data_IF_332632193591
#
_entry.id   IF_332632193591
#
_cell.length_a   1.000
_cell.length_b   1.000
_cell.length_c   1.000
_cell.angle_alpha   90.00
_cell.angle_beta   90.00
_cell.angle_gamma   90.00
#
_symmetry.space_group_name_H-M   'P 1'
#
loop_
_entity.id
_entity.type
_entity.pdbx_description
1 polymer ?
#
# COMPACT_ATOMS: atom_id res chain seq x y z
N UNK A 1 5.68 -20.58 -16.50
CA UNK A 1 4.48 -20.40 -16.65
C UNK A 1 3.84 -19.57 -15.35
N UNK A 2 2.92 -18.28 -15.78
CA UNK A 2 3.12 -17.33 -15.27
C UNK A 2 1.20 -17.03 -14.76
N UNK A 3 0.96 -18.39 -14.15
CA UNK A 3 -0.57 -18.20 -13.93
C UNK A 3 -1.67 -19.47 -14.92
N UNK A 4 -2.12 -20.36 -14.43
CA UNK A 4 -3.36 -20.69 -15.16
C UNK A 4 -4.18 -21.24 -14.52
N UNK A 5 -5.43 -21.79 -14.72
CA UNK A 5 -6.60 -21.62 -14.04
C UNK A 5 -6.85 -21.62 -12.77
N UNK A 6 -6.67 -20.28 -12.01
CA UNK A 6 -6.58 -19.30 -10.94
C UNK A 6 -7.92 -19.16 -10.17
N UNK A 7 -8.59 -19.92 -9.26
CA UNK A 7 -9.77 -19.88 -8.19
C UNK A 7 -9.52 -19.61 -7.04
N UNK A 8 -10.04 -18.14 -6.76
CA UNK A 8 -9.36 -17.75 -5.20
C UNK A 8 -10.06 -16.63 -4.39
N UNK A 9 -10.25 -17.06 -3.53
CA UNK A 9 -11.13 -15.95 -2.81
C UNK A 9 -10.65 -15.51 -1.48
N UNK A 10 -10.67 -14.15 -1.38
CA UNK A 10 -10.20 -13.64 -0.16
C UNK A 10 -11.02 -12.83 0.40
N UNK A 11 -11.08 -12.94 1.61
CA UNK A 11 -12.28 -11.92 3.07
C UNK A 11 -11.63 -10.73 3.43
N UNK A 12 -12.51 -9.84 3.79
CA UNK A 12 -12.31 -9.27 4.37
C UNK A 12 -11.90 -9.58 5.77
N UNK A 13 -10.58 -9.29 6.53
CA UNK A 13 -10.21 -10.29 7.53
C UNK A 13 -9.00 -11.18 7.25
N UNK A 14 -8.63 -11.59 6.12
CA UNK A 14 -8.03 -12.79 5.68
C UNK A 14 -6.72 -12.26 5.81
N UNK A 15 -5.86 -12.97 5.85
CA UNK A 15 -4.46 -13.03 5.05
C UNK A 15 -3.62 -13.61 4.39
N UNK A 16 -3.60 -13.70 3.17
CA UNK A 16 -2.77 -14.13 1.94
C UNK A 16 -1.28 -13.57 1.77
N UNK A 17 -0.45 -15.00 2.08
CA UNK A 17 0.83 -15.07 1.81
C UNK A 17 1.07 -15.75 0.42
N UNK A 18 1.68 -14.87 -0.28
CA UNK A 18 2.13 -15.53 -1.46
C UNK A 18 4.00 -16.29 -1.62
N UNK A 19 3.97 -17.16 -1.48
CA UNK A 19 5.16 -17.85 -1.69
C UNK A 19 5.93 -18.66 -2.99
N UNK A 20 7.04 -18.87 -3.37
CA UNK A 20 7.31 -19.57 -4.31
C UNK A 20 8.76 -18.85 -4.87
N UNK A 21 9.81 -19.52 -5.57
CA UNK A 21 11.33 -19.33 -6.12
C UNK A 21 11.43 -18.19 -7.00
N UNK A 22 12.32 -17.35 -7.35
CA UNK A 22 12.26 -16.28 -8.01
C UNK A 22 11.61 -16.62 -8.97
N UNK A 23 10.85 -15.31 -9.53
CA UNK A 23 10.45 -15.57 -10.94
C UNK A 23 9.37 -16.71 -11.14
N UNK A 24 8.93 -16.93 -10.33
CA UNK A 24 7.53 -17.78 -10.06
C UNK A 24 6.28 -16.70 -10.73
N UNK A 25 5.87 -15.53 -10.41
CA UNK A 25 5.14 -14.65 -10.57
C UNK A 25 4.36 -13.73 -9.57
N UNK A 26 4.82 -14.04 -8.23
CA UNK A 26 4.53 -13.41 -7.17
C UNK A 26 4.10 -12.01 -7.27
N UNK A 27 5.21 -11.44 -7.63
CA UNK A 27 4.94 -9.63 -7.75
C UNK A 27 3.94 -9.36 -8.63
N UNK A 28 3.85 -9.94 -9.96
CA UNK A 28 2.51 -10.17 -10.74
C UNK A 28 1.29 -10.74 -10.41
N UNK A 29 1.47 -11.79 -9.84
CA UNK A 29 -0.26 -11.95 -8.74
C UNK A 29 -0.64 -10.83 -8.30
N UNK A 30 0.19 -10.46 -6.75
CA UNK A 30 -0.16 -9.67 -6.43
C UNK A 30 -0.85 -7.74 -6.80
N UNK A 31 0.14 -7.58 -8.09
CA UNK A 31 -0.37 -6.60 -8.73
C UNK A 31 -1.37 -6.66 -10.20
N UNK A 32 -2.08 -8.03 -10.21
CA UNK A 32 -3.19 -8.44 -10.58
C UNK A 32 -4.03 -8.56 -9.49
N UNK A 33 -4.30 -8.43 -8.05
CA UNK A 33 -4.99 -8.54 -7.16
C UNK A 33 -4.81 -7.18 -7.07
N UNK A 34 -4.28 -6.36 -6.61
CA UNK A 34 -4.28 -4.92 -6.58
C UNK A 34 -4.78 -3.78 -7.59
N UNK A 35 -4.99 -4.69 -8.75
CA UNK A 35 -5.45 -3.98 -10.39
C UNK A 35 -4.43 -2.90 -11.22
N UNK A 36 -3.50 -3.34 -10.24
CA UNK A 36 -1.99 -2.54 -11.20
C UNK A 36 -1.35 -3.49 -12.36
N UNK A 37 -2.13 -4.12 -12.39
CA UNK A 37 -1.76 -5.32 -13.88
C UNK A 37 -3.29 -5.92 -14.30
N UNK A 38 -3.59 -5.65 -15.74
CA UNK A 38 -4.74 -6.44 -16.17
C UNK A 38 -4.47 -7.68 -16.65
N UNK A 39 -5.41 -8.92 -16.54
CA UNK A 39 -5.24 -10.31 -16.52
C UNK A 39 -4.99 -10.72 -18.38
N UNK A 40 -4.52 -11.38 -18.73
CA UNK A 40 -4.40 -11.90 -20.27
C UNK A 40 -5.55 -12.58 -20.98
N UNK A 41 -6.51 -13.33 -19.04
CA UNK A 41 -7.16 -13.77 -19.36
C UNK A 41 -7.79 -14.09 -18.37
N UNK A 42 -9.36 -14.46 -18.33
CA UNK A 42 -10.36 -14.33 -16.61
C UNK A 42 -10.76 -13.29 -16.36
N UNK A 43 -11.18 -13.25 -15.05
CA UNK A 43 -11.53 -11.79 -14.19
C UNK A 43 -10.96 -11.86 -12.65
N UNK A 44 -10.87 -10.40 -12.38
CA UNK A 44 -10.45 -9.96 -11.25
C UNK A 44 -11.54 -9.21 -10.25
N UNK A 45 -11.77 -9.62 -9.16
CA UNK A 45 -13.01 -8.73 -8.44
C UNK A 45 -12.95 -8.53 -7.27
N UNK A 46 -12.66 -6.78 -7.36
CA UNK A 46 -12.43 -6.13 -6.10
C UNK A 46 -13.61 -5.92 -5.29
N UNK A 47 -13.76 -6.21 -4.19
CA UNK A 47 -15.21 -5.93 -3.62
C UNK A 47 -16.34 -6.23 -4.89
N UNK A 48 -16.26 -6.93 -5.45
CA UNK A 48 -17.02 -7.15 -6.52
C UNK A 48 -17.23 -6.67 -7.83
N UNK A 49 -16.44 -5.85 -7.92
CA UNK A 49 -16.07 -4.95 -9.10
C UNK A 49 -14.88 -5.47 -9.62
N UNK A 50 -14.80 -5.28 -11.11
CA UNK A 50 -13.96 -5.50 -12.09
C UNK A 50 -12.42 -4.80 -11.87
N UNK A 51 -11.44 -5.76 -11.42
CA UNK A 51 -10.15 -4.70 -11.25
C UNK A 51 -10.01 -4.43 -12.37
N UNK A 52 -8.99 -3.19 -12.31
CA UNK A 52 -8.90 -2.38 -13.75
C UNK A 52 -9.61 -1.67 -14.82
N UNK A 53 -10.83 -0.89 -14.05
CA UNK A 53 -11.38 -0.34 -14.82
C UNK A 53 -11.38 1.49 -14.34
N UNK A 54 -11.08 1.82 -13.15
CA UNK A 54 -10.87 2.91 -13.29
C UNK A 54 -10.01 2.74 -11.70
N UNK A 55 -8.64 3.53 -11.60
CA UNK A 55 -7.35 3.39 -10.58
C UNK A 55 -7.96 3.96 -9.14
N UNK A 56 -9.58 4.46 -9.55
CA UNK A 56 -10.04 6.01 -8.36
C UNK A 56 -11.85 5.07 -8.75
N UNK A 57 -12.15 3.84 -8.60
CA UNK A 57 -13.28 3.49 -8.34
C UNK A 57 -13.24 3.25 -6.93
N UNK A 58 -14.32 4.37 -6.38
CA UNK A 58 -15.03 4.70 -5.07
C UNK A 58 -14.80 3.31 -4.27
N UNK A 59 -14.18 3.41 -3.42
CA UNK A 59 -14.23 2.05 -1.84
C UNK A 59 -12.94 1.16 -2.00
N UNK A 60 -12.17 1.22 -3.23
CA UNK A 60 -11.26 0.34 -3.06
C UNK A 60 -9.88 0.99 -2.06
N UNK A 61 -9.63 0.58 -0.86
CA UNK A 61 -8.54 1.05 -0.38
C UNK A 61 -7.91 -0.12 0.01
N UNK A 62 -6.90 0.28 -0.95
CA UNK A 62 -5.48 -0.89 -1.32
C UNK A 62 -4.39 -0.09 -0.94
N UNK A 63 -3.27 -0.20 -0.34
CA UNK A 63 -1.71 0.03 -0.02
C UNK A 63 -1.01 -1.15 -0.35
N UNK A 64 -0.09 -0.61 -1.35
CA UNK A 64 0.97 -1.24 -1.97
C UNK A 64 1.72 -1.11 -1.44
N UNK A 65 2.70 -1.90 -0.89
CA UNK A 65 4.30 -1.26 -0.47
C UNK A 65 5.37 -2.17 -1.06
N UNK A 66 5.48 -1.79 -2.01
CA UNK A 66 7.05 -2.51 -3.06
C UNK A 66 8.19 -2.06 -2.50
N UNK A 67 9.06 -3.18 -3.32
CA UNK A 67 10.21 -3.15 -2.69
C UNK A 67 11.11 -1.81 -2.79
N UNK A 68 10.50 -0.45 -3.29
CA UNK A 68 10.98 0.35 -3.53
C UNK A 68 10.24 1.31 -2.75
N UNK A 69 10.79 1.88 -1.63
CA UNK A 69 10.01 2.62 -0.75
C UNK A 69 9.19 3.85 -1.71
N UNK A 70 8.13 4.19 -1.97
CA UNK A 70 7.62 5.77 -2.15
C UNK A 70 8.01 6.56 -1.61
N UNK A 71 8.94 6.63 -1.04
CA UNK A 71 9.39 7.61 0.16
C UNK A 71 10.32 8.47 -0.48
N UNK A 72 9.84 10.20 -0.89
CA UNK A 72 10.72 10.71 -0.82
C UNK A 72 12.02 11.18 0.32
N UNK A 73 13.30 10.77 0.05
CA UNK A 73 13.94 10.76 0.98
C UNK A 73 14.83 12.04 1.57
N UNK A 74 14.27 13.19 0.47
CA UNK A 74 14.44 14.93 0.87
C UNK A 74 13.57 15.17 1.90
N UNK A 75 12.34 14.73 1.61
CA UNK A 75 11.21 14.86 2.67
C UNK A 75 11.06 14.47 4.21
N UNK A 76 10.45 14.67 5.07
CA UNK A 76 10.15 14.68 6.70
C UNK A 76 8.87 13.87 6.14
N UNK A 77 8.90 12.87 7.07
CA UNK A 77 7.59 12.10 7.77
C UNK A 77 6.64 12.83 8.04
N UNK A 78 6.58 13.87 8.13
CA UNK A 78 5.25 15.03 8.19
C UNK A 78 5.22 15.25 6.61
N UNK A 79 5.99 15.43 6.03
CA UNK A 79 5.68 16.22 4.40
C UNK A 79 5.38 14.99 3.04
N UNK A 80 6.21 13.99 3.72
CA UNK A 80 5.93 12.78 3.00
C UNK A 80 4.17 12.28 3.24
N UNK A 81 3.97 11.79 4.51
CA UNK A 81 2.48 11.42 5.17
C UNK A 81 1.19 12.46 4.70
N UNK A 82 1.85 13.82 4.50
CA UNK A 82 0.71 15.50 4.01
C UNK A 82 0.49 15.22 2.74
N UNK A 83 1.76 15.11 1.93
CA UNK A 83 1.59 14.69 0.54
C UNK A 83 0.59 13.66 0.10
N UNK A 84 0.92 12.20 0.56
CA UNK A 84 -0.01 11.19 0.38
C UNK A 84 -1.52 11.37 0.47
N UNK A 85 -1.26 11.93 2.12
CA UNK A 85 -3.29 12.29 2.36
C UNK A 85 -3.60 13.29 1.89
N UNK A 86 -3.01 14.41 0.69
CA UNK A 86 -3.56 15.65 0.03
C UNK A 86 -3.95 14.85 -1.49
N UNK A 87 -3.16 14.01 -1.90
CA UNK A 87 -3.47 12.47 -2.94
C UNK A 87 -4.77 11.96 -2.67
N UNK A 88 -4.98 10.89 -1.86
CA UNK A 88 -5.96 10.22 -1.96
C UNK A 88 -7.17 10.05 -0.92
N UNK A 89 -6.79 10.54 0.74
CA UNK A 89 -7.74 11.11 1.73
C UNK A 89 -7.27 12.34 2.35
N UNK A 90 -7.40 13.59 2.06
CA UNK A 90 -7.12 14.89 3.19
C UNK A 90 -7.27 14.53 4.05
N UNK A 91 -6.42 14.16 5.17
CA UNK A 91 -6.29 14.52 6.93
C UNK A 91 -5.83 15.60 7.34
N UNK A 92 -6.56 16.06 8.34
CA UNK A 92 -6.14 17.18 9.59
C UNK A 92 -4.86 16.57 10.16
N UNK A 93 -3.96 17.54 10.02
CA UNK A 93 -2.72 17.89 11.18
C UNK A 93 -2.73 16.51 12.14
N UNK A 94 -3.35 16.66 13.05
CA UNK A 94 -3.26 15.77 14.61
C UNK A 94 -3.50 14.21 13.55
N UNK A 95 -4.35 14.05 12.98
CA UNK A 95 -4.48 12.32 12.33
C UNK A 95 -2.85 12.18 11.56
N UNK A 96 -2.42 13.21 11.04
CA UNK A 96 -0.98 12.96 10.58
C UNK A 96 -0.34 12.35 11.63
N UNK A 97 -0.34 13.43 12.77
CA UNK A 97 1.25 13.00 14.17
C UNK A 97 0.57 12.06 14.16
N UNK A 98 -0.93 11.42 14.88
CA UNK A 98 -0.69 10.35 15.58
C UNK A 98 -0.32 9.54 14.32
N UNK A 99 -0.57 9.43 13.35
CA UNK A 99 -0.47 8.19 12.38
C UNK A 99 0.86 8.15 12.72
N UNK A 100 1.75 9.24 12.88
CA UNK A 100 3.30 9.16 12.86
C UNK A 100 4.09 9.05 14.28
N UNK A 101 3.16 8.70 15.59
CA UNK A 101 3.31 8.48 16.52
C UNK A 101 3.07 6.68 16.47
N UNK A 102 2.08 6.27 16.07
CA UNK A 102 1.07 4.90 16.02
C UNK A 102 2.73 4.14 15.22
N UNK A 103 3.56 4.60 14.47
CA UNK A 103 4.13 3.42 13.62
C UNK A 103 5.66 4.11 14.34
N UNK A 104 5.18 4.97 15.67
CA UNK A 104 7.17 4.74 16.62
C UNK A 104 7.98 6.01 15.86
N UNK A 105 7.25 7.14 15.10
CA UNK A 105 8.13 7.87 14.71
C UNK A 105 8.01 9.21 15.23
N UNK A 106 7.37 9.30 17.02
CA UNK A 106 7.04 10.75 17.50
C UNK A 106 8.52 11.15 17.54
N UNK A 107 8.76 12.59 17.58
CA UNK A 107 9.62 13.41 17.50
C UNK A 107 11.16 13.20 16.00
N UNK A 108 10.28 12.76 15.23
CA UNK A 108 11.28 12.43 13.97
C UNK A 108 10.11 12.96 13.00
N UNK A 109 9.58 13.88 12.99
CA UNK A 109 8.17 14.22 12.15
C UNK A 109 9.31 15.26 11.17
N UNK A 110 9.95 16.36 11.55
CA UNK A 110 10.71 17.50 11.15
C UNK A 110 12.27 16.92 10.85
N UNK A 111 12.50 15.66 10.82
CA UNK A 111 13.73 15.28 10.17
C UNK A 111 13.50 14.54 8.69
N UNK A 112 14.46 14.85 7.30
CA UNK A 112 14.55 14.47 6.55
C UNK A 112 14.80 12.92 6.60
N UNK A 113 13.91 12.36 5.99
CA UNK A 113 13.40 10.65 5.54
C UNK A 113 15.58 10.16 5.21
N UNK A 114 16.06 11.03 4.65
CA UNK A 114 17.76 10.20 4.07
C UNK A 114 18.33 9.91 5.95
N UNK A 115 18.14 10.70 6.52
CA UNK A 115 18.38 10.64 8.11
C UNK A 115 18.25 9.15 8.72
N UNK A 116 17.36 8.78 8.81
CA UNK A 116 16.38 7.93 9.22
C UNK A 116 16.70 6.23 9.13
N UNK A 117 16.89 5.54 9.59
CA UNK A 117 17.35 4.06 9.49
C UNK A 117 16.37 3.72 8.46
N UNK A 118 16.58 2.56 8.04
CA UNK A 118 15.75 1.66 6.72
C UNK A 118 14.84 1.22 7.36
N UNK A 119 14.96 1.00 8.56
CA UNK A 119 13.45 0.44 9.32
C UNK A 119 12.52 1.53 9.60
N UNK A 120 13.29 2.67 10.22
CA UNK A 120 12.39 3.85 10.09
C UNK A 120 11.27 4.28 8.72
N UNK A 121 12.60 4.49 7.89
CA UNK A 121 11.86 4.45 6.43
C UNK A 121 11.08 3.97 5.91
N UNK A 122 10.77 2.63 6.42
CA UNK A 122 10.02 1.78 5.98
C UNK A 122 8.72 1.73 6.61
N UNK A 123 8.64 2.57 8.04
CA UNK A 123 7.42 2.34 8.74
C UNK A 123 6.62 4.03 8.11
N UNK A 124 7.07 4.92 7.52
CA UNK A 124 6.69 6.02 7.64
C UNK A 124 5.43 5.79 6.46
N UNK A 125 5.34 4.69 5.15
CA UNK A 125 4.50 4.28 4.59
C UNK A 125 3.11 3.96 5.23
N UNK A 126 3.78 2.59 5.85
CA UNK A 126 2.38 2.27 6.64
C UNK A 126 1.59 3.42 7.70
N UNK A 127 1.99 4.56 8.05
CA UNK A 127 1.35 5.52 8.64
C UNK A 127 0.35 6.16 7.82
N UNK A 128 0.18 6.20 6.74
CA UNK A 128 -0.39 6.79 5.99
C UNK A 128 -2.04 5.91 6.07
N UNK A 129 -1.94 4.41 5.81
CA UNK A 129 -3.42 3.72 6.56
C UNK A 129 -3.45 3.44 7.65
N UNK A 130 -3.25 4.08 9.20
CA UNK A 130 -3.61 3.61 10.03
C UNK A 130 -4.40 4.94 10.37
N UNK A 131 -4.27 6.34 9.27
CA UNK A 131 -5.11 7.85 9.08
C UNK A 131 -6.37 7.46 8.88
N UNK A 132 -6.48 6.53 7.50
CA UNK A 132 -7.58 6.61 6.21
C UNK A 132 -8.17 5.07 6.43
N UNK A 133 -9.17 4.65 6.91
CA UNK A 133 -9.78 3.50 7.32
C UNK A 133 -8.67 2.19 6.69
N UNK A 134 -9.34 0.98 7.33
CA UNK A 134 -8.70 -0.30 7.16
C UNK A 134 -8.30 -0.17 5.44
N UNK A 135 -6.98 -0.53 5.12
CA UNK A 135 -6.58 -0.50 4.03
C UNK A 135 -5.99 -1.72 3.81
N UNK A 136 -5.97 -2.89 2.32
CA UNK A 136 -5.73 -4.13 2.26
C UNK A 136 -4.45 -3.66 1.96
N UNK A 137 -3.56 -3.85 2.79
CA UNK A 137 -1.89 -4.30 2.70
C UNK A 137 -1.38 -5.35 1.99
N UNK A 138 -0.58 -4.81 0.78
CA UNK A 138 -0.26 -5.94 -0.45
C UNK A 138 1.63 -5.88 0.01
N UNK A 139 2.07 -6.29 0.45
CA UNK A 139 4.08 -6.06 0.36
C UNK A 139 4.74 -7.17 0.00
#
# INVERSE_FOLDING_TARGET
MLFENLDLQVRTGDMLQVSGPNGSGKTSLLRLLCGLMQPTAGHVLLNGQPAGRQPTAPGLNLLWVGHASALKDLLTPLENLSWLCALHHPADADAIFNALDAVGLAGFEDVPCHTLSAGQQRRVAPGASVSARPATLVA
#
